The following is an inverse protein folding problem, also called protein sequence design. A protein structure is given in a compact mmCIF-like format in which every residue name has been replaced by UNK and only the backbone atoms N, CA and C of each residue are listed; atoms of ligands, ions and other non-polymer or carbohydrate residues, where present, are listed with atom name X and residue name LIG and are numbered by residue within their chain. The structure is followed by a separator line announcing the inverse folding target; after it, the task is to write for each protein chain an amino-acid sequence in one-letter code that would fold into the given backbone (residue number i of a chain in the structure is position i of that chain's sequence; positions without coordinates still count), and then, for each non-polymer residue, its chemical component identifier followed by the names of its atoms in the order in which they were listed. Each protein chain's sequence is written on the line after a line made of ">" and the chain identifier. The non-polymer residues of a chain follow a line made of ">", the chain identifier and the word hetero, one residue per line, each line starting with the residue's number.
data_IF_596088730736
#
_entry.id   IF_596088730736
#
_cell.length_a   1.000
_cell.length_b   1.000
_cell.length_c   1.000
_cell.angle_alpha   90.00
_cell.angle_beta   90.00
_cell.angle_gamma   90.00
#
_symmetry.space_group_name_H-M   'P 1'
#
loop_
_entity.id
_entity.type
_entity.pdbx_description
1 polymer ?
#
# COMPACT_ATOMS: atom_id res chain seq x y z
N UNK A 1 5.71 20.93 10.66
CA UNK A 1 5.88 19.79 9.63
C UNK A 1 5.90 20.24 8.76
N UNK A 2 5.21 21.22 8.23
CA UNK A 2 5.86 21.79 6.75
C UNK A 2 7.48 22.02 6.07
N UNK A 3 8.35 21.68 7.28
CA UNK A 3 10.24 22.22 7.46
C UNK A 3 9.93 20.15 7.20
N UNK A 4 9.39 19.37 7.37
CA UNK A 4 9.72 18.18 7.04
C UNK A 4 9.87 17.67 5.06
N UNK A 5 8.93 18.54 5.29
CA UNK A 5 9.15 18.04 2.96
C UNK A 5 9.48 19.01 2.55
N UNK A 6 10.09 20.02 3.41
CA UNK A 6 10.59 21.04 2.94
C UNK A 6 11.95 20.79 1.58
N UNK A 7 12.22 21.25 0.53
CA UNK A 7 13.38 21.00 -0.12
C UNK A 7 13.62 19.49 -0.56
N UNK A 8 13.31 18.85 -0.24
CA UNK A 8 13.08 17.04 -0.40
C UNK A 8 12.33 16.72 -1.89
N UNK A 9 13.47 16.12 -2.50
CA UNK A 9 12.63 15.21 -3.63
C UNK A 9 11.74 13.71 -2.95
N UNK A 10 11.09 13.53 -3.51
CA UNK A 10 9.84 12.30 -2.92
C UNK A 10 9.28 11.67 -4.13
N UNK A 11 9.98 10.94 -3.88
CA UNK A 11 9.52 9.71 -4.78
C UNK A 11 7.83 8.69 -4.41
N UNK A 12 6.79 9.07 -5.18
CA UNK A 12 5.53 8.31 -5.34
C UNK A 12 5.40 7.36 -5.69
N UNK A 13 5.59 5.80 -6.07
CA UNK A 13 5.27 4.64 -6.56
C UNK A 13 4.05 4.52 -6.45
N UNK A 14 3.21 3.81 -7.82
CA UNK A 14 2.12 3.75 -7.21
C UNK A 14 1.22 5.25 -7.67
N UNK A 15 2.37 6.00 -7.80
CA UNK A 15 1.16 7.46 -7.13
C UNK A 15 -0.07 8.52 -7.89
N UNK A 16 0.27 7.13 -9.55
CA UNK A 16 -1.33 7.65 -10.48
C UNK A 16 -2.25 6.65 -10.00
N UNK A 17 -2.30 5.86 -9.12
CA UNK A 17 -3.49 4.87 -8.65
C UNK A 17 -4.34 5.52 -8.09
N UNK A 18 -5.23 4.68 -7.22
CA UNK A 18 -6.41 5.24 -6.34
C UNK A 18 -5.77 5.82 -4.97
N UNK A 19 -4.97 5.62 -4.36
CA UNK A 19 -4.66 5.82 -3.21
C UNK A 19 -3.79 6.89 -3.23
N UNK A 20 -2.19 6.75 -4.27
CA UNK A 20 -1.50 7.31 -4.62
C UNK A 20 -1.87 8.95 -4.81
N UNK A 21 -2.86 8.64 -5.98
CA UNK A 21 -3.28 9.98 -6.45
C UNK A 21 -3.82 10.84 -5.27
N UNK A 22 -4.09 10.26 -3.94
CA UNK A 22 -4.41 11.03 -2.87
C UNK A 22 -3.46 11.42 -2.23
N UNK A 23 -2.39 10.81 -1.97
CA UNK A 23 -0.84 10.95 -1.60
C UNK A 23 -0.54 12.15 -2.03
N UNK A 24 -0.54 11.98 -3.46
CA UNK A 24 -0.10 13.20 -4.61
C UNK A 24 -0.51 14.79 -3.95
N UNK A 25 -1.86 14.96 -4.25
CA UNK A 25 -2.79 15.69 -3.72
C UNK A 25 -2.33 16.41 -2.56
N UNK A 26 -2.44 15.59 -1.21
CA UNK A 26 -2.24 15.54 -0.45
C UNK A 26 -0.50 16.66 -0.09
N UNK A 27 0.59 16.18 -0.62
CA UNK A 27 1.28 16.73 -0.89
C UNK A 27 1.74 17.55 -1.34
N UNK A 28 1.01 17.99 -2.41
CA UNK A 28 1.17 19.48 -3.17
C UNK A 28 -0.07 20.54 -2.28
N UNK A 29 -1.09 19.81 -1.93
CA UNK A 29 -2.23 21.26 -1.44
C UNK A 29 -1.72 21.04 -0.05
N UNK A 30 -1.90 20.74 0.45
CA UNK A 30 -1.43 20.62 2.40
C UNK A 30 -0.03 20.60 2.68
N UNK A 31 0.85 20.16 2.33
CA UNK A 31 1.97 20.03 2.57
C UNK A 31 3.30 21.00 1.72
N UNK A 32 2.77 21.75 0.79
CA UNK A 32 3.11 22.94 -0.25
C UNK A 32 4.10 22.39 -1.01
N UNK A 33 4.45 20.91 -1.28
CA UNK A 33 5.50 20.22 -1.91
C UNK A 33 5.56 20.68 -3.62
N UNK A 34 6.37 21.18 -4.32
CA UNK A 34 6.35 21.75 -5.19
C UNK A 34 6.52 20.66 -6.25
N UNK A 35 6.03 21.08 -7.60
CA UNK A 35 5.49 19.77 -8.89
C UNK A 35 6.82 19.28 -8.90
N UNK A 36 8.10 20.03 -9.44
CA UNK A 36 8.90 19.62 -9.34
C UNK A 36 9.77 18.62 -8.73
N UNK A 37 9.58 19.31 -7.14
CA UNK A 37 10.06 17.62 -6.54
C UNK A 37 9.34 16.44 -6.08
N UNK A 38 8.27 16.28 -6.94
CA UNK A 38 7.35 15.11 -7.16
C UNK A 38 7.88 13.95 -8.58
N UNK A 39 8.25 12.80 -7.77
CA UNK A 39 8.77 11.92 -8.62
C UNK A 39 7.71 10.63 -9.06
N UNK A 40 6.71 10.57 -10.06
CA UNK A 40 5.73 9.83 -10.33
C UNK A 40 5.45 9.00 -11.43
N UNK A 41 6.16 8.01 -11.22
CA UNK A 41 6.84 6.94 -12.45
C UNK A 41 5.31 6.50 -13.04
N UNK A 42 5.54 6.34 -14.25
CA UNK A 42 4.43 5.74 -15.04
C UNK A 42 4.73 3.97 -15.28
N UNK A 43 3.92 3.19 -14.91
CA UNK A 43 4.13 1.72 -15.28
C UNK A 43 4.45 1.17 -15.72
N UNK A 44 3.78 2.19 -17.17
CA UNK A 44 4.11 1.72 -18.49
C UNK A 44 5.20 1.60 -19.02
N UNK A 45 6.32 2.78 -18.51
CA UNK A 45 7.69 3.09 -19.02
C UNK A 45 8.85 2.88 -17.88
N UNK A 46 8.91 2.53 -16.34
CA UNK A 46 9.07 1.85 -15.67
C UNK A 46 8.62 0.54 -15.16
N UNK A 47 9.42 -0.60 -15.11
CA UNK A 47 8.58 -1.45 -14.41
C UNK A 47 9.51 -2.20 -12.86
N UNK A 48 9.12 -2.01 -11.80
CA UNK A 48 9.60 -2.28 -10.54
C UNK A 48 10.21 -3.05 -9.80
N UNK A 49 9.83 -4.36 -11.15
CA UNK A 49 10.52 -5.76 -11.02
C UNK A 49 11.72 -6.02 -11.40
N UNK A 50 12.51 -4.54 -12.44
CA UNK A 50 13.68 -4.86 -12.84
C UNK A 50 14.62 -3.35 -11.73
N UNK A 51 15.72 -4.43 -11.34
CA UNK A 51 16.10 -3.64 -10.30
C UNK A 51 16.89 -2.30 -10.54
N UNK A 52 17.32 -2.43 -12.18
CA UNK A 52 18.01 -1.30 -12.78
C UNK A 52 16.58 0.04 -12.98
N UNK A 53 15.62 -0.05 -13.29
CA UNK A 53 14.55 0.37 -13.22
C UNK A 53 14.01 1.03 -11.91
N UNK A 54 14.21 0.35 -10.75
CA UNK A 54 13.74 0.60 -9.50
C UNK A 54 15.02 1.59 -8.96
N UNK A 55 16.14 1.25 -9.18
CA UNK A 55 17.24 2.23 -8.85
C UNK A 55 17.43 3.14 -9.21
N UNK A 56 17.10 3.50 -10.83
CA UNK A 56 17.45 4.95 -11.58
C UNK A 56 16.28 6.03 -11.09
N UNK A 57 14.73 5.37 -10.74
CA UNK A 57 13.74 6.23 -10.05
C UNK A 57 14.11 7.17 -9.46
N UNK A 58 15.22 6.54 -8.30
CA UNK A 58 16.02 6.75 -7.19
C UNK A 58 16.99 7.72 -7.05
N UNK A 59 17.25 8.43 -8.06
CA UNK A 59 18.38 9.11 -8.12
C UNK A 59 17.75 10.77 -7.70
N UNK A 60 19.04 11.07 -6.94
CA UNK A 60 18.50 12.05 -5.95
C UNK A 60 17.07 12.30 -5.32
N UNK A 61 16.43 11.25 -4.82
CA UNK A 61 15.50 10.92 -3.95
C UNK A 61 16.08 11.06 -3.04
N UNK A 62 15.01 12.10 -1.78
CA UNK A 62 15.41 12.00 -0.40
C UNK A 62 14.22 11.01 0.27
N UNK A 63 12.76 11.04 -0.15
CA UNK A 63 11.80 9.89 0.62
C UNK A 63 11.52 9.59 -0.70
N UNK A 64 10.76 8.24 -0.24
CA UNK A 64 10.29 7.11 -0.92
C UNK A 64 8.90 6.79 -0.38
N UNK A 65 7.82 6.91 -0.76
CA UNK A 65 6.40 6.17 -0.65
C UNK A 65 6.05 5.48 -1.91
N UNK A 66 5.95 4.40 -0.90
CA UNK A 66 5.96 2.85 -1.69
C UNK A 66 4.30 2.35 -1.79
N UNK A 67 3.70 2.93 -2.64
CA UNK A 67 2.74 2.37 -2.59
C UNK A 67 2.10 1.46 -3.93
N UNK A 68 3.10 1.60 -4.92
CA UNK A 68 2.87 0.43 -6.07
C UNK A 68 2.94 -0.92 -5.90
N UNK A 69 1.83 -1.61 -6.50
CA UNK A 69 1.93 -3.15 -6.16
C UNK A 69 1.07 -3.86 -7.23
N UNK A 70 0.87 -5.19 -7.34
CA UNK A 70 0.28 -5.92 -8.41
C UNK A 70 -1.20 -6.11 -7.37
N UNK A 71 -2.24 -5.70 -7.29
CA UNK A 71 -3.68 -5.61 -6.56
C UNK A 71 -4.80 -5.63 -7.60
N UNK A 72 -5.55 -6.34 -6.52
CA UNK A 72 -7.07 -6.66 -7.50
C UNK A 72 -7.69 -6.73 -6.64
N UNK A 73 -9.06 -7.20 -6.83
CA UNK A 73 -10.16 -7.66 -5.78
C UNK A 73 -10.02 -9.17 -5.44
N UNK A 74 -10.85 -9.70 -4.52
CA UNK A 74 -10.53 -11.04 -4.44
C UNK A 74 -10.74 -11.95 -5.23
N UNK A 75 -11.52 -11.89 -6.08
CA UNK A 75 -11.45 -12.67 -7.93
C UNK A 75 -10.42 -12.61 -8.39
N UNK A 76 -9.54 -11.40 -8.63
CA UNK A 76 -8.09 -12.00 -8.88
C UNK A 76 -7.09 -12.40 -8.28
N UNK A 77 -7.01 -12.35 -7.02
CA UNK A 77 -6.25 -12.49 -6.08
C UNK A 77 -6.31 -14.13 -5.82
N UNK A 78 -7.10 -14.75 -6.02
CA UNK A 78 -7.54 -16.21 -6.22
C UNK A 78 -7.19 -16.76 -6.92
N UNK A 79 -7.21 -16.20 -8.44
CA UNK A 79 -7.02 -16.95 -9.84
C UNK A 79 -5.45 -16.67 -10.20
N UNK A 80 -4.67 -15.64 -9.58
CA UNK A 80 -3.29 -15.68 -9.95
C UNK A 80 -2.51 -15.48 -8.46
N UNK A 81 -2.60 -16.24 -7.53
CA UNK A 81 -1.94 -16.29 -6.30
C UNK A 81 -0.39 -15.92 -6.46
N UNK A 82 0.20 -17.05 -7.67
CA UNK A 82 2.11 -17.03 -8.20
C UNK A 82 2.48 -15.81 -8.89
N UNK A 83 1.70 -15.14 -9.70
CA UNK A 83 1.70 -14.32 -10.43
C UNK A 83 1.61 -12.86 -9.37
N UNK A 84 0.61 -12.64 -8.67
CA UNK A 84 0.63 -11.50 -7.55
C UNK A 84 1.69 -11.87 -6.69
N UNK A 85 2.16 -12.85 -5.78
CA UNK A 85 2.99 -13.09 -5.06
C UNK A 85 4.32 -12.63 -5.79
N UNK A 86 4.62 -12.98 -6.99
CA UNK A 86 6.30 -13.59 -7.51
C UNK A 86 6.09 -11.55 -7.76
N UNK A 87 5.40 -10.63 -8.28
CA UNK A 87 5.19 -9.56 -8.50
C UNK A 87 5.46 -8.69 -7.68
N UNK A 88 4.77 -8.58 -6.66
CA UNK A 88 4.81 -7.89 -5.21
C UNK A 88 6.10 -8.36 -4.60
N UNK A 89 6.74 -9.44 -4.47
CA UNK A 89 7.88 -9.94 -3.94
C UNK A 89 9.08 -9.01 -4.43
N UNK A 90 9.16 -8.96 -6.21
CA UNK A 90 10.21 -7.91 -6.83
C UNK A 90 10.33 -7.19 -6.92
N UNK A 91 8.91 -6.47 -7.08
CA UNK A 91 8.83 -4.94 -6.12
C UNK A 91 9.27 -4.54 -5.25
N UNK A 92 9.11 -4.86 -4.06
CA UNK A 92 9.37 -4.87 -2.33
C UNK A 92 10.72 -5.22 -2.50
N UNK A 93 11.10 -5.94 -2.97
CA UNK A 93 12.89 -6.57 -2.38
C UNK A 93 13.87 -5.16 -3.44
N UNK A 94 13.27 -5.02 -4.98
CA UNK A 94 14.13 -4.04 -5.83
C UNK A 94 13.83 -2.52 -5.08
N UNK A 95 13.02 -2.39 -4.58
CA UNK A 95 12.53 -1.15 -3.87
C UNK A 95 13.59 -0.94 -2.72
N UNK A 96 13.38 -1.84 -1.32
CA UNK A 96 14.44 -1.95 -0.22
C UNK A 96 15.51 -1.32 -0.96
N UNK A 97 16.17 -2.24 -1.64
CA UNK A 97 17.88 -2.85 -1.97
C UNK A 97 17.91 -1.25 -2.72
N UNK A 98 17.46 -0.53 -4.01
CA UNK A 98 17.55 0.39 -4.34
C UNK A 98 17.50 1.52 -3.45
N UNK A 99 16.53 1.67 -2.00
CA UNK A 99 16.39 2.24 -1.22
C UNK A 99 17.58 2.71 -0.48
N UNK A 100 18.52 1.71 0.30
CA UNK A 100 19.52 1.18 0.94
C UNK A 100 20.70 1.65 -0.05
N UNK A 101 20.72 1.79 -1.62
CA UNK A 101 22.14 2.00 -2.51
C UNK A 101 21.70 3.17 -3.02
N UNK A 102 20.64 3.73 -2.71
CA UNK A 102 20.91 5.40 -3.37
C UNK A 102 20.87 6.77 -1.49
N UNK A 103 20.82 5.85 -0.60
CA UNK A 103 21.12 6.03 0.80
C UNK A 103 19.54 6.98 1.21
N UNK A 104 18.25 6.35 1.08
CA UNK A 104 16.93 7.63 0.95
C UNK A 104 17.17 7.95 2.50
N UNK A 105 16.62 9.06 2.93
CA UNK A 105 16.39 9.55 3.99
C UNK A 105 15.28 8.53 4.92
N UNK A 106 14.19 8.48 4.16
CA UNK A 106 13.20 7.78 4.71
C UNK A 106 12.14 7.15 3.67
N UNK A 107 11.88 6.07 3.86
CA UNK A 107 10.96 4.79 3.01
C UNK A 107 10.13 4.22 3.97
N UNK A 108 8.50 4.73 3.40
CA UNK A 108 7.51 4.42 3.80
C UNK A 108 6.44 3.14 2.66
N UNK A 109 6.44 2.00 3.33
CA UNK A 109 5.86 1.29 2.44
C UNK A 109 4.15 0.82 2.56
N UNK A 110 3.53 0.73 1.79
CA UNK A 110 1.90 0.66 2.35
C UNK A 110 1.57 -0.75 1.93
N UNK A 111 1.40 -1.67 2.93
CA UNK A 111 1.17 -2.73 3.06
C UNK A 111 -0.38 -2.74 3.32
N UNK A 112 -1.16 -4.02 4.04
CA UNK A 112 -2.57 -4.37 4.05
C UNK A 112 -3.05 -5.11 4.63
N UNK A 113 -4.36 -5.17 5.50
CA UNK A 113 -4.90 -5.73 6.33
C UNK A 113 -5.00 -7.17 6.43
N UNK A 114 -4.79 -7.62 4.42
CA UNK A 114 -5.05 -8.91 4.10
C UNK A 114 -4.02 -10.02 4.56
N UNK A 115 -2.86 -9.05 4.90
CA UNK A 115 -1.66 -9.75 5.84
C UNK A 115 -1.98 -10.75 6.92
N UNK A 116 -2.97 -10.24 7.25
CA UNK A 116 -3.45 -10.60 8.76
C UNK A 116 -4.14 -12.01 8.79
N UNK A 117 -3.81 -12.90 10.16
CA UNK A 117 -4.12 -14.34 9.98
C UNK A 117 -5.49 -14.25 9.00
N UNK A 118 -6.07 -15.13 9.08
CA UNK A 118 -7.42 -15.53 8.76
C UNK A 118 -8.30 -15.64 10.13
N UNK A 119 -8.22 -16.04 10.36
CA UNK A 119 -8.72 -16.30 12.20
C UNK A 119 -8.00 -15.45 13.19
N UNK A 120 -7.71 -14.02 12.71
CA UNK A 120 -7.49 -13.09 13.55
C UNK A 120 -8.50 -12.52 14.31
N UNK A 121 -8.72 -12.23 15.45
CA UNK A 121 -9.86 -11.54 16.14
C UNK A 121 -9.73 -9.90 15.70
N UNK A 122 -11.03 -9.50 15.84
CA UNK A 122 -11.27 -7.86 15.75
C UNK A 122 -11.28 -7.21 16.96
N UNK A 123 -10.70 -6.12 17.22
CA UNK A 123 -9.68 -5.40 16.14
C UNK A 123 -8.25 -6.15 15.96
N UNK A 124 -8.09 -5.74 14.80
CA UNK A 124 -6.56 -6.41 13.99
C UNK A 124 -5.74 -5.76 14.87
N UNK A 125 -4.58 -6.60 15.52
CA UNK A 125 -3.69 -5.85 16.41
C UNK A 125 -2.21 -6.15 15.25
N UNK A 126 -1.24 -5.19 15.93
CA UNK A 126 0.15 -6.21 14.56
C UNK A 126 1.04 -6.62 15.24
N UNK A 127 0.35 -7.08 16.95
CA UNK A 127 1.30 -8.26 17.22
C UNK A 127 1.05 -9.26 16.55
N UNK A 128 -0.30 -9.67 16.29
CA UNK A 128 -1.11 -10.93 15.71
C UNK A 128 -0.57 -11.20 14.20
N UNK A 129 0.09 -10.61 13.42
CA UNK A 129 0.18 -10.69 12.21
C UNK A 129 1.10 -11.76 11.63
N UNK A 130 1.57 -12.51 12.34
CA UNK A 130 2.42 -14.04 11.92
C UNK A 130 1.79 -14.99 12.51
N UNK A 131 0.66 -14.97 14.08
CA UNK A 131 -0.14 -16.35 14.55
C UNK A 131 -0.56 -17.22 13.60
N UNK A 132 -0.72 -16.72 12.24
CA UNK A 132 -1.42 -17.48 11.42
C UNK A 132 -1.25 -17.60 10.41
N UNK A 133 -1.71 -18.13 9.02
CA UNK A 133 -2.01 -18.14 7.92
C UNK A 133 -2.85 -17.11 7.06
N UNK A 134 -2.04 -15.93 5.92
CA UNK A 134 -3.76 -15.59 5.42
C UNK A 134 -4.44 -16.04 5.04
N UNK A 135 -5.86 -15.29 5.03
CA UNK A 135 -7.28 -15.93 4.22
C UNK A 135 -6.55 -16.92 2.82
N UNK A 136 -7.22 -17.81 2.39
CA UNK A 136 -6.91 -18.78 1.28
C UNK A 136 -6.98 -17.87 -0.01
N UNK A 137 -8.29 -16.96 -0.48
CA UNK A 137 -8.72 -16.62 -1.28
C UNK A 137 -7.68 -15.51 -1.88
N UNK A 138 -7.23 -14.58 -0.55
CA UNK A 138 -5.67 -13.84 -0.69
C UNK A 138 -4.06 -14.18 -0.42
N UNK A 139 -4.41 -15.42 -0.34
CA UNK A 139 -2.82 -16.10 0.26
C UNK A 139 -1.45 -15.07 -0.36
N UNK A 140 -1.80 -15.43 -1.79
CA UNK A 140 -0.18 -15.02 -1.92
C UNK A 140 0.03 -13.73 -1.70
N UNK A 141 -1.21 -13.14 -2.05
CA UNK A 141 -0.97 -11.13 -1.87
C UNK A 141 -0.47 -11.33 -0.37
N UNK A 142 -1.14 -11.86 0.91
CA UNK A 142 -1.32 -11.98 2.02
C UNK A 142 0.41 -11.57 2.64
N UNK A 143 0.73 -12.84 1.64
CA UNK A 143 2.34 -13.35 2.22
C UNK A 143 3.01 -12.34 1.59
N UNK A 144 2.87 -12.04 0.18
CA UNK A 144 4.03 -10.93 0.11
C UNK A 144 3.84 -9.82 0.99
N UNK A 145 2.73 -9.52 1.11
CA UNK A 145 2.74 -7.90 2.29
C UNK A 145 3.08 -8.13 3.23
N UNK A 146 2.72 -9.35 4.05
CA UNK A 146 3.60 -9.82 5.42
C UNK A 146 5.09 -9.81 5.01
N UNK A 147 5.53 -9.75 3.68
CA UNK A 147 7.37 -9.88 3.49
C UNK A 147 7.67 -8.47 3.26
N UNK A 148 6.79 -7.02 3.48
CA UNK A 148 7.13 -5.92 3.52
C UNK A 148 7.50 -5.20 4.99
N UNK A 149 6.54 -6.10 6.07
CA UNK A 149 7.37 -6.09 7.42
C UNK A 149 8.43 -6.62 7.58
N UNK A 150 9.22 -8.07 7.24
CA UNK A 150 10.37 -8.60 7.20
C UNK A 150 10.88 -7.84 6.28
N UNK A 151 10.95 -7.26 5.13
CA UNK A 151 12.39 -6.33 4.67
C UNK A 151 12.27 -5.48 5.38
N UNK A 152 11.38 -4.51 6.24
CA UNK A 152 11.25 -3.58 6.98
C UNK A 152 12.13 -3.50 8.28
N UNK A 153 12.43 -4.40 8.97
CA UNK A 153 13.33 -5.49 10.13
C UNK A 153 14.13 -5.05 9.77
N UNK A 154 14.59 -6.59 8.91
CA UNK A 154 16.03 -6.99 8.32
C UNK A 154 16.77 -5.42 7.84
N UNK A 155 16.19 -4.75 6.63
CA UNK A 155 16.88 -3.79 5.99
C UNK A 155 17.29 -2.28 7.32
N UNK A 156 16.49 -2.22 8.47
CA UNK A 156 16.47 -1.56 9.28
C UNK A 156 17.68 -2.15 10.41
N UNK A 157 17.43 -3.19 10.79
CA UNK A 157 18.91 -4.14 11.37
C UNK A 157 20.02 -4.25 11.28
N UNK A 158 20.23 -4.66 9.69
CA UNK A 158 21.30 -5.00 9.18
C UNK A 158 22.09 -3.53 8.02
N UNK A 159 21.29 -2.88 7.56
CA UNK A 159 21.18 -1.59 6.99
C UNK A 159 21.23 -0.26 7.55
N UNK A 160 20.44 -0.26 8.41
CA UNK A 160 20.31 0.89 9.30
C UNK A 160 19.34 1.82 8.46
N UNK A 161 18.64 1.19 7.29
CA UNK A 161 17.60 1.83 6.64
C UNK A 161 16.65 2.38 7.29
N UNK A 162 16.00 3.97 7.20
CA UNK A 162 15.17 4.11 8.04
C UNK A 162 13.61 3.95 7.10
N UNK A 163 13.42 3.03 7.18
CA UNK A 163 11.79 2.14 6.69
C UNK A 163 10.66 2.33 7.82
N UNK A 164 9.45 2.65 7.53
CA UNK A 164 8.43 2.08 8.33
C UNK A 164 7.57 1.55 7.46
N UNK A 165 6.40 0.57 8.18
CA UNK A 165 5.52 -0.12 6.72
C UNK A 165 3.80 0.27 7.79
N UNK A 166 2.79 0.63 6.67
CA UNK A 166 1.78 1.11 7.62
C UNK A 166 0.74 0.06 7.00
N UNK A 167 -0.09 -0.39 7.83
CA UNK A 167 -1.10 -1.72 7.25
C UNK A 167 -2.81 -0.90 7.31
N UNK A 168 -2.85 -0.84 5.49
CA UNK A 168 -3.96 -0.41 5.42
C UNK A 168 -5.35 -1.44 5.52
N UNK A 169 -6.76 -0.95 6.26
CA UNK A 169 -7.66 -1.52 6.49
C UNK A 169 -8.39 -1.11 4.83
N UNK A 170 -9.59 -1.36 4.69
CA UNK A 170 -10.33 -1.44 3.21
C UNK A 170 -10.89 0.35 3.24
N UNK A 171 -9.84 0.83 2.34
CA UNK A 171 -10.25 2.14 1.86
C UNK A 171 -10.64 2.74 0.91
N UNK A 172 -12.05 3.30 0.44
CA UNK A 172 -12.97 3.77 -0.50
C UNK A 172 -12.90 5.49 -0.37
N UNK A 173 -13.68 5.70 -1.71
CA UNK A 173 -13.45 6.84 -2.31
C UNK A 173 -13.05 7.62 -3.75
N UNK A 174 -13.08 8.76 -3.88
CA UNK A 174 -12.90 9.04 -5.57
C UNK A 174 -11.89 8.81 -6.17
N UNK A 175 -12.03 8.24 -7.43
CA UNK A 175 -10.80 7.33 -8.34
C UNK A 175 -10.63 6.06 -7.91
N UNK A 176 -11.53 5.55 -7.19
CA UNK A 176 -11.40 4.28 -7.17
C UNK A 176 -11.72 3.11 -8.39
N UNK A 177 -11.04 2.03 -8.82
CA UNK A 177 -11.49 1.23 -9.76
C UNK A 177 -13.23 0.78 -9.76
N UNK A 178 -13.83 0.81 -10.83
CA UNK A 178 -15.34 -0.22 -10.74
C UNK A 178 -15.10 -1.03 -11.61
N UNK A 179 -14.36 -1.07 -12.01
CA UNK A 179 -14.68 -2.82 -12.79
C UNK A 179 -14.73 -4.08 -11.99
N UNK A 180 -15.67 -4.81 -12.91
CA UNK A 180 -16.23 -5.59 -11.85
C UNK A 180 -15.36 -7.09 -11.48
N UNK A 181 -14.13 -7.05 -12.62
CA UNK A 181 -13.19 -8.26 -12.07
C UNK A 181 -12.05 -7.60 -11.04
N UNK A 182 -11.63 -6.48 -11.39
CA UNK A 182 -10.75 -6.22 -10.48
C UNK A 182 -11.28 -5.01 -9.16
N UNK A 183 -12.42 -4.87 -9.59
CA UNK A 183 -12.63 -3.81 -8.52
C UNK A 183 -12.41 -4.34 -6.58
N UNK A 184 -12.53 -3.41 -6.24
CA UNK A 184 -12.97 -3.77 -4.53
C UNK A 184 -14.54 -3.86 -4.08
N UNK A 185 -14.84 -4.75 -3.08
CA UNK A 185 -16.44 -4.54 -2.57
C UNK A 185 -17.20 -3.55 -2.50
N UNK A 186 -16.69 -1.94 -2.51
CA UNK A 186 -17.66 -1.16 -2.36
C UNK A 186 -17.61 -0.62 -3.93
N UNK A 187 -16.58 -0.90 -4.95
CA UNK A 187 -16.71 0.23 -6.00
C UNK A 187 -17.33 -1.22 -6.43
N UNK A 188 -17.49 -2.37 -6.77
CA UNK A 188 -18.20 -3.35 -7.26
C UNK A 188 -19.84 -3.67 -6.99
N UNK A 189 -19.51 -3.34 -5.68
CA UNK A 189 -21.44 -3.28 -5.35
C UNK A 189 -22.14 -1.79 -5.84
N UNK A 190 -21.19 -0.58 -6.00
CA UNK A 190 -22.13 0.14 -6.47
C UNK A 190 -22.18 0.55 -7.75
N UNK A 191 -21.39 -0.47 -8.74
CA UNK A 191 -21.55 -0.70 -9.82
C UNK A 191 -22.41 -1.29 -10.50
N UNK A 192 -22.87 -2.87 -9.54
CA UNK A 192 -23.59 -3.57 -9.34
C UNK A 192 -24.85 -3.21 -9.75
N UNK A 193 -25.37 -2.37 -8.59
CA UNK A 193 -26.33 -1.58 -8.17
C UNK A 193 -27.08 -0.88 -9.50
N UNK A 194 -26.20 0.06 -10.16
CA UNK A 194 -26.27 0.63 -11.42
C UNK A 194 -26.26 0.12 -12.29
N UNK A 195 -25.95 -1.12 -13.06
CA UNK A 195 -25.83 -2.44 -13.51
C UNK A 195 -26.58 -3.08 -13.92
N UNK A 196 -27.00 -4.01 -13.25
CA UNK A 196 -28.42 -4.74 -12.72
C UNK A 196 -29.04 -4.47 -12.21
N UNK A 197 -30.24 -5.39 -12.46
CA UNK A 197 -31.61 -4.96 -11.93
C UNK A 197 -31.69 -6.07 -10.59
N UNK A 198 -31.08 -7.06 -10.54
CA UNK A 198 -31.06 -7.18 -9.11
C UNK A 198 -29.19 -7.92 -8.54
N UNK A 199 -28.80 -7.51 -7.23
CA UNK A 199 -28.00 -7.71 -6.89
C UNK A 199 -27.52 -8.56 -6.13
N UNK A 200 -25.91 -9.36 -6.87
CA UNK A 200 -25.67 -10.66 -6.41
C UNK A 200 -24.56 -10.26 -5.44
N UNK A 201 -24.57 -10.52 -4.48
CA UNK A 201 -23.46 -10.07 -3.40
C UNK A 201 -23.11 -11.82 -2.44
N UNK A 202 -21.83 -11.89 -2.57
CA UNK A 202 -20.75 -12.59 -2.63
C UNK A 202 -20.63 -13.17 -0.61
N UNK A 203 -20.99 -14.04 -0.31
CA UNK A 203 -20.95 -14.74 1.01
C UNK A 203 -22.54 -14.55 1.80
N UNK A 204 -22.09 -14.40 3.30
CA UNK A 204 -23.21 -14.56 4.33
C UNK A 204 -24.35 -13.06 4.48
N UNK A 205 -22.97 -12.37 4.40
CA UNK A 205 -22.68 -10.98 5.33
C UNK A 205 -22.48 -10.57 6.40
N UNK A 206 -21.23 -12.03 7.15
CA UNK A 206 -20.80 -12.63 8.19
C UNK A 206 -19.18 -11.62 8.30
N UNK A 207 -19.20 -11.00 7.36
CA UNK A 207 -17.90 -10.52 7.22
C UNK A 207 -17.52 -9.48 8.31
N UNK A 208 -17.14 -9.32 8.24
CA UNK A 208 -16.45 -7.85 9.55
C UNK A 208 -15.24 -6.68 8.56
N UNK A 209 -15.51 -6.08 8.26
CA UNK A 209 -14.72 -4.69 7.44
C UNK A 209 -14.40 -3.87 8.18
N UNK A 210 -13.54 -3.36 8.27
CA UNK A 210 -13.27 -1.63 8.53
C UNK A 210 -13.22 -0.72 7.16
N UNK A 211 -13.90 -0.23 6.88
CA UNK A 211 -14.18 1.00 5.85
C UNK A 211 -13.90 2.34 5.88
N UNK A 212 -12.57 2.70 5.70
CA UNK A 212 -12.26 4.38 5.86
C UNK A 212 -12.11 4.89 4.60
N UNK A 213 -12.12 6.33 4.53
CA UNK A 213 -12.14 7.38 3.41
C UNK A 213 -10.77 7.66 3.35
N UNK A 214 -10.33 7.26 1.55
CA UNK A 214 -9.20 7.51 0.97
C UNK A 214 -8.18 8.53 1.75
N UNK A 215 -8.73 9.78 1.53
CA UNK A 215 -8.23 10.90 2.09
C UNK A 215 -7.32 10.43 3.67
N UNK A 216 -8.37 10.36 4.25
CA UNK A 216 -7.97 9.96 5.83
C UNK A 216 -6.78 9.15 5.85
N UNK A 217 -6.66 8.04 4.74
CA UNK A 217 -5.68 7.09 4.54
C UNK A 217 -4.21 7.69 3.89
N UNK A 218 -4.58 8.51 2.64
CA UNK A 218 -3.50 9.47 2.31
C UNK A 218 -2.68 10.02 3.47
N UNK A 219 -3.69 11.15 4.27
CA UNK A 219 -2.71 11.71 5.50
C UNK A 219 -2.53 10.34 6.14
N UNK A 220 -2.47 10.03 6.98
CA UNK A 220 -2.16 8.43 7.60
C UNK A 220 -0.75 8.12 7.34
N UNK A 221 -1.05 8.16 6.06
CA UNK A 221 0.47 7.29 4.62
C UNK A 221 1.82 8.92 5.20
N UNK A 222 1.30 10.44 4.85
CA UNK A 222 2.08 11.04 5.35
C UNK A 222 2.78 11.39 6.53
N UNK A 223 1.50 11.23 7.51
CA UNK A 223 1.91 11.44 8.90
C UNK A 223 2.83 9.87 9.70
N UNK A 224 2.66 9.01 8.98
CA UNK A 224 4.20 7.80 9.37
C UNK A 224 5.20 8.05 8.38
N UNK A 225 5.35 8.87 7.66
CA UNK A 225 6.62 9.35 7.06
C UNK A 225 7.03 10.35 7.96
N UNK A 226 6.31 11.59 8.39
CA UNK A 226 6.60 12.79 9.49
C UNK A 226 7.18 12.10 10.74
N UNK A 227 6.54 10.94 11.56
CA UNK A 227 6.52 10.87 12.96
C UNK A 227 6.80 9.17 13.30
N UNK A 228 7.05 8.20 12.07
CA UNK A 228 7.29 6.79 12.50
C UNK A 228 8.75 6.87 12.01
N UNK A 229 9.52 6.02 13.09
CA UNK A 229 11.23 6.09 13.05
C UNK A 229 11.63 4.28 13.62
N UNK A 230 9.82 3.59 13.71
CA UNK A 230 10.32 2.27 14.42
C UNK A 230 9.94 1.08 12.77
N UNK A 231 10.18 -0.24 12.46
CA UNK A 231 10.23 -1.06 11.58
C UNK A 231 8.89 -1.70 12.09
N UNK A 232 8.19 -1.51 13.05
CA UNK A 232 7.52 -2.27 13.26
C UNK A 232 6.02 -1.94 12.66
N UNK A 233 4.98 -2.63 12.16
CA UNK A 233 3.81 -2.69 11.05
C UNK A 233 3.10 -1.40 12.00
N UNK A 234 1.90 -0.13 11.51
CA UNK A 234 0.88 0.23 12.48
C UNK A 234 -0.11 0.27 11.30
N UNK A 235 -1.30 0.26 12.14
CA UNK A 235 -2.74 -0.09 11.58
C UNK A 235 -3.17 1.15 11.19
N UNK A 236 -3.81 1.60 10.00
CA UNK A 236 -4.41 2.45 9.56
C UNK A 236 -5.94 1.84 9.01
N UNK A 237 -6.71 2.62 10.06
CA UNK A 237 -8.34 2.11 9.61
C UNK A 237 -9.13 3.51 10.36
N UNK A 238 -10.41 3.24 10.24
CA UNK A 238 -11.57 3.58 11.08
C UNK A 238 -11.86 3.15 13.32
N UNK A 239 -11.03 2.40 12.60
CA UNK A 239 -11.24 1.53 14.03
C UNK A 239 -12.90 0.90 14.46
N UNK A 240 -13.64 1.03 13.07
CA UNK A 240 -15.04 0.53 13.02
C UNK A 240 -15.24 -0.63 12.33
N UNK A 241 -16.05 -2.09 12.75
CA UNK A 241 -16.34 -2.88 11.92
C UNK A 241 -17.53 -2.65 11.81
N UNK A 242 -17.64 -2.63 10.36
CA UNK A 242 -19.14 -3.29 9.43
C UNK A 242 -19.10 -4.35 8.98
#
# INVERSE_FOLDING_TARGET
>A
MLDFWANKKILVTGGRGFVGSHVVDNLTLKRKVSPKNLIIPESKKIDLRKFDDARKIMEDVDIVLHLASDVGGIGYSSTHPATQLRNVLLVDANIFEAAFQKKIKKLVCVSSAVAYPANASYPLKEQDLFIGEPSKGGYGYGFAKRMEVILTRAYKEEKGLNACVVMSANSYGPRQDFDLESGHVISSLIRKCFTFKKLEVWGDGSQIRDFFYVKDFAEGILLAAEKLNSPEPVNIGSGVGV
#
